data_IF_975704781202
#
_entry.id   IF_975704781202
#
_cell.length_a   1.000
_cell.length_b   1.000
_cell.length_c   1.000
_cell.angle_alpha   90.00
_cell.angle_beta   90.00
_cell.angle_gamma   90.00
#
_symmetry.space_group_name_H-M   'P 1'
#
loop_
_entity.id
_entity.type
_entity.pdbx_description
1 polymer ?
#
# COMPACT_ATOMS: atom_id res chain seq x y z
N UNK A 1 -3.84 4.51 49.70
CA UNK A 1 -3.00 4.77 48.63
C UNK A 1 -3.72 5.03 47.47
N UNK A 2 -4.05 6.25 46.52
CA UNK A 2 -4.97 6.76 45.78
C UNK A 2 -4.63 5.99 44.59
N UNK A 3 -4.08 4.74 43.49
CA UNK A 3 -3.89 4.94 42.51
C UNK A 3 -5.36 3.31 42.55
N UNK A 4 -6.34 3.68 41.71
CA UNK A 4 -7.41 2.82 41.17
C UNK A 4 -7.41 2.64 39.26
N UNK A 5 -6.68 1.94 38.43
CA UNK A 5 -6.86 1.80 37.28
C UNK A 5 -7.72 2.14 36.73
N UNK A 6 -9.32 1.78 37.35
CA UNK A 6 -10.60 2.04 36.92
C UNK A 6 -10.68 3.80 36.70
N UNK A 7 -10.21 4.40 37.95
CA UNK A 7 -10.20 5.92 37.86
C UNK A 7 -9.89 6.65 36.69
N UNK A 8 -8.16 6.20 36.77
CA UNK A 8 -6.98 6.41 36.24
C UNK A 8 -7.79 6.52 34.14
N UNK A 9 -8.28 5.33 33.81
CA UNK A 9 -9.01 5.44 33.04
C UNK A 9 -10.21 5.84 32.01
N UNK A 10 -11.15 6.59 33.49
CA UNK A 10 -12.36 7.15 33.49
C UNK A 10 -11.80 8.54 33.58
N UNK A 11 -10.50 8.75 34.21
CA UNK A 11 -10.87 10.47 34.26
C UNK A 11 -9.72 11.05 33.47
N UNK A 12 -9.25 10.52 32.10
CA UNK A 12 -8.38 11.05 31.38
C UNK A 12 -9.02 11.82 30.00
N UNK A 13 -8.80 13.00 30.54
CA UNK A 13 -9.55 14.28 29.68
C UNK A 13 -8.92 14.44 27.84
N UNK A 14 -10.20 14.71 27.03
CA UNK A 14 -9.93 14.90 26.11
C UNK A 14 -9.23 14.81 25.26
N UNK A 15 -8.66 16.17 25.86
CA UNK A 15 -7.77 16.77 25.42
C UNK A 15 -6.36 15.94 25.18
N UNK A 16 -6.14 14.78 25.92
CA UNK A 16 -4.55 13.96 25.70
C UNK A 16 -4.48 13.21 24.47
N UNK A 17 -5.81 12.63 23.88
CA UNK A 17 -6.01 11.69 23.01
C UNK A 17 -5.43 12.66 21.39
N UNK A 18 -5.39 13.50 21.09
CA UNK A 18 -5.36 14.41 19.95
C UNK A 18 -3.95 14.84 20.20
N UNK A 19 -3.28 14.83 21.34
CA UNK A 19 -1.33 15.01 21.65
C UNK A 19 -0.89 13.69 20.53
N UNK A 20 -1.48 12.30 21.97
CA UNK A 20 -1.06 11.34 21.01
C UNK A 20 -1.15 11.08 19.74
N UNK A 21 -2.05 10.98 19.53
CA UNK A 21 -2.10 11.24 17.89
C UNK A 21 -1.38 11.68 17.14
N UNK A 22 -1.32 13.03 17.21
CA UNK A 22 -0.55 13.85 16.31
C UNK A 22 1.23 13.39 16.46
N UNK A 23 1.92 13.52 17.82
CA UNK A 23 3.00 12.37 18.42
C UNK A 23 2.92 11.03 17.36
N UNK A 24 1.93 10.05 17.13
CA UNK A 24 2.12 8.77 17.11
C UNK A 24 2.22 8.89 15.32
N UNK A 25 1.25 10.08 14.80
CA UNK A 25 1.17 10.44 13.23
C UNK A 25 2.62 10.86 13.08
N UNK A 26 2.96 11.71 13.54
CA UNK A 26 4.33 12.53 13.31
C UNK A 26 5.42 11.15 13.48
N UNK A 27 5.47 10.67 14.49
CA UNK A 27 6.44 9.23 14.35
C UNK A 27 6.14 8.17 13.19
N UNK A 28 5.28 8.03 12.66
CA UNK A 28 4.46 7.41 11.39
C UNK A 28 5.08 7.72 9.93
N UNK A 29 5.42 8.91 10.39
CA UNK A 29 5.11 9.52 8.93
C UNK A 29 6.64 10.29 8.60
N UNK A 30 7.73 10.22 9.98
CA UNK A 30 8.59 11.26 10.32
C UNK A 30 9.69 10.63 9.28
N UNK A 31 9.93 9.30 9.19
CA UNK A 31 10.65 8.60 8.02
C UNK A 31 10.56 9.14 6.52
N UNK A 32 9.50 8.99 6.19
CA UNK A 32 9.08 9.64 5.02
C UNK A 32 9.35 11.16 4.37
N UNK A 33 9.60 11.62 5.94
CA UNK A 33 9.16 13.50 5.39
C UNK A 33 10.70 13.95 5.71
N UNK A 34 11.85 12.35 6.61
CA UNK A 34 13.15 12.87 6.75
C UNK A 34 13.62 12.44 4.83
N UNK A 35 13.08 11.29 4.42
CA UNK A 35 13.43 11.02 3.06
C UNK A 35 12.87 12.17 2.19
N UNK A 36 12.32 12.43 2.17
CA UNK A 36 11.61 14.19 1.28
C UNK A 36 12.87 14.67 1.52
N UNK A 37 13.03 15.49 3.01
CA UNK A 37 13.76 16.52 3.13
C UNK A 37 15.45 16.12 2.18
N UNK A 38 15.48 15.20 2.66
CA UNK A 38 16.62 14.66 2.11
C UNK A 38 17.42 14.25 0.42
N UNK A 39 15.87 14.26 -0.10
CA UNK A 39 15.81 14.44 -1.71
C UNK A 39 15.75 15.84 -2.08
N UNK A 40 15.32 16.75 -0.81
CA UNK A 40 15.41 18.29 -1.44
C UNK A 40 16.35 18.90 -1.36
N UNK A 41 17.67 18.54 -0.42
CA UNK A 41 18.74 18.74 -0.17
C UNK A 41 19.78 18.16 -0.83
N UNK A 42 19.46 17.72 -1.87
CA UNK A 42 19.98 16.88 -3.60
C UNK A 42 19.51 17.55 -4.57
N UNK A 43 19.74 18.89 -5.25
CA UNK A 43 18.94 18.99 -6.34
C UNK A 43 19.32 18.00 -7.89
N UNK A 44 20.46 17.21 -7.79
CA UNK A 44 20.65 16.07 -8.65
C UNK A 44 19.52 14.90 -8.62
N UNK A 45 19.34 14.71 -7.61
CA UNK A 45 18.56 13.43 -7.81
C UNK A 45 17.04 13.52 -7.56
N UNK A 46 16.74 14.71 -7.10
CA UNK A 46 15.32 15.77 -7.07
C UNK A 46 14.95 15.72 -8.43
N UNK A 47 15.66 16.28 -9.17
CA UNK A 47 15.34 16.70 -11.00
C UNK A 47 15.39 15.27 -11.70
N UNK A 48 16.56 14.16 -11.33
CA UNK A 48 16.19 12.96 -11.51
C UNK A 48 15.13 11.96 -11.56
N UNK A 49 14.31 12.26 -10.41
CA UNK A 49 12.87 11.93 -9.91
C UNK A 49 11.62 12.60 -10.26
N UNK A 50 12.21 13.89 -11.24
CA UNK A 50 10.93 14.81 -11.68
C UNK A 50 10.85 15.81 -10.89
N UNK A 51 11.24 16.17 -9.69
CA UNK A 51 10.85 16.87 -8.80
C UNK A 51 9.93 17.74 -7.95
N UNK A 52 10.16 18.46 -7.03
CA UNK A 52 9.70 18.67 -5.80
C UNK A 52 8.51 18.12 -5.75
N UNK A 53 7.51 18.72 -6.37
CA UNK A 53 5.98 18.63 -6.14
C UNK A 53 5.71 17.53 -6.88
N UNK A 54 5.84 16.17 -7.64
CA UNK A 54 6.14 14.99 -8.31
C UNK A 54 6.68 14.56 -7.02
N UNK A 55 7.65 14.46 -6.37
CA UNK A 55 7.90 13.69 -5.33
C UNK A 55 6.98 14.00 -4.29
N UNK A 56 6.89 14.94 -3.61
CA UNK A 56 5.71 15.16 -2.77
C UNK A 56 4.13 14.68 -3.51
N UNK A 57 3.80 14.82 -4.66
CA UNK A 57 2.58 13.54 -4.98
C UNK A 57 2.89 12.40 -4.68
N UNK A 58 4.09 11.99 -5.20
CA UNK A 58 4.54 10.62 -5.34
C UNK A 58 4.44 10.35 -3.38
N UNK A 59 4.81 10.93 -2.77
CA UNK A 59 4.58 10.39 -1.01
C UNK A 59 3.03 10.49 -0.81
N UNK A 60 2.35 11.66 -1.33
CA UNK A 60 0.98 11.63 -0.60
C UNK A 60 0.32 10.41 -1.20
N UNK A 61 0.02 10.26 -2.31
CA UNK A 61 -0.35 8.87 -3.17
C UNK A 61 0.49 7.47 -2.30
N UNK A 62 1.51 7.52 -2.32
CA UNK A 62 2.31 6.11 -1.99
C UNK A 62 1.48 5.99 -0.52
N UNK A 63 1.44 7.60 0.42
CA UNK A 63 1.12 6.94 1.72
C UNK A 63 -0.80 6.65 1.87
N UNK A 64 -1.33 7.04 1.09
CA UNK A 64 -2.63 6.95 1.00
C UNK A 64 -2.72 5.22 0.19
N UNK A 65 -2.10 5.05 -0.61
CA UNK A 65 -2.47 3.45 -0.97
C UNK A 65 -1.87 2.45 -0.26
N UNK A 66 -0.76 3.05 0.40
CA UNK A 66 -0.19 2.02 1.60
C UNK A 66 -0.96 1.97 2.75
N UNK A 67 -1.82 2.93 3.24
CA UNK A 67 -2.91 3.31 4.33
C UNK A 67 -3.83 2.05 3.62
N UNK A 68 -4.20 2.39 2.85
CA UNK A 68 -5.60 1.48 1.56
C UNK A 68 -4.93 0.11 1.81
N UNK A 69 -4.42 -0.29 1.61
CA UNK A 69 -3.42 -1.81 1.58
C UNK A 69 -3.06 -2.35 2.34
N UNK A 70 -3.14 -1.89 3.93
CA UNK A 70 -2.44 -2.06 4.79
C UNK A 70 -3.37 -3.00 5.37
N UNK A 71 -4.72 -3.03 5.36
CA UNK A 71 -6.01 -4.18 5.71
C UNK A 71 -6.55 -5.52 5.27
N UNK A 72 -6.06 -4.74 3.51
CA UNK A 72 -6.09 -6.10 2.65
C UNK A 72 -4.19 -7.18 2.80
N UNK A 73 -3.34 -6.47 3.09
CA UNK A 73 -2.21 -7.44 3.33
C UNK A 73 -2.22 -8.13 4.33
N UNK A 74 -2.96 -7.66 5.56
CA UNK A 74 -3.20 -8.02 6.95
C UNK A 74 -4.09 -9.20 6.74
N UNK A 75 -4.67 -9.37 5.99
CA UNK A 75 -6.01 -9.96 5.90
C UNK A 75 -5.55 -11.06 5.50
N UNK A 76 -4.47 -11.03 4.03
CA UNK A 76 -4.07 -12.41 3.31
C UNK A 76 -2.62 -13.04 3.88
N UNK A 77 -2.22 -12.14 4.69
CA UNK A 77 -1.09 -12.86 5.72
C UNK A 77 -1.66 -13.77 6.44
N UNK A 78 -2.96 -13.24 7.70
CA UNK A 78 -4.04 -13.79 8.32
C UNK A 78 -4.52 -15.15 7.77
N UNK A 79 -5.29 -15.33 6.66
CA UNK A 79 -5.40 -16.40 5.95
C UNK A 79 -4.34 -17.50 5.86
N UNK A 80 -2.82 -17.08 5.01
CA UNK A 80 -2.02 -17.72 5.00
C UNK A 80 -1.72 -18.77 5.91
N UNK A 81 -1.48 -17.79 7.15
CA UNK A 81 -1.60 -18.69 8.25
C UNK A 81 -2.03 -19.52 8.78
N UNK A 82 -3.75 -19.30 9.02
CA UNK A 82 -4.72 -20.19 8.94
C UNK A 82 -4.45 -21.20 7.95
N UNK A 83 -4.72 -20.91 6.97
CA UNK A 83 -4.33 -21.88 5.93
C UNK A 83 -3.04 -23.19 5.92
N UNK A 84 -1.98 -22.92 6.58
CA UNK A 84 -0.49 -23.23 7.05
C UNK A 84 -1.44 -24.36 8.63
N UNK A 85 -1.78 -23.73 9.17
CA UNK A 85 -1.95 -24.26 10.60
C UNK A 85 -3.31 -25.24 10.43
N UNK A 86 -4.13 -24.97 9.22
CA UNK A 86 -4.54 -25.96 8.72
C UNK A 86 -4.60 -27.43 8.05
N UNK A 87 -3.21 -27.40 8.02
CA UNK A 87 -2.70 -28.14 7.02
C UNK A 87 -3.25 -28.47 5.22
N UNK A 88 -3.69 -26.70 4.82
CA UNK A 88 -3.24 -26.43 3.67
C UNK A 88 -2.41 -26.11 3.01
N UNK A 89 -2.33 -26.25 1.72
CA UNK A 89 -0.97 -25.56 0.85
C UNK A 89 -1.02 -24.12 1.15
N UNK A 90 -0.16 -23.47 1.14
CA UNK A 90 -0.26 -21.73 1.35
C UNK A 90 -0.73 -21.61 -0.11
N UNK A 91 -0.62 -22.31 -1.28
CA UNK A 91 -0.57 -21.76 -2.08
C UNK A 91 0.32 -21.69 -2.85
N UNK A 92 1.84 -21.44 -2.31
CA UNK A 92 3.11 -20.72 -2.97
C UNK A 92 2.88 -21.50 -4.68
N UNK A 93 2.48 -20.80 -5.47
CA UNK A 93 2.10 -21.16 -6.41
C UNK A 93 3.09 -20.57 -7.60
N UNK A 94 3.73 -21.02 -8.59
CA UNK A 94 4.92 -20.12 -9.44
C UNK A 94 4.31 -19.03 -9.61
N UNK A 95 5.38 -17.78 -9.17
CA UNK A 95 4.85 -16.01 -9.67
C UNK A 95 5.40 -16.45 -11.83
N UNK A 96 3.99 -16.67 -11.73
CA UNK A 96 3.83 -16.04 -13.47
C UNK A 96 3.97 -14.25 -12.93
N UNK A 97 5.42 -14.41 -13.70
CA UNK A 97 5.72 -12.58 -14.43
C UNK A 97 5.15 -12.25 -15.35
N UNK A 98 4.59 -13.06 -15.80
CA UNK A 98 4.20 -12.82 -17.49
C UNK A 98 2.57 -12.02 -17.45
N UNK A 99 2.65 -10.68 -18.15
CA UNK A 99 1.14 -10.03 -18.07
C UNK A 99 -0.38 -10.73 -18.15
N UNK A 100 -0.02 -11.43 -16.91
CA UNK A 100 -1.34 -12.04 -16.43
C UNK A 100 -2.65 -11.14 -16.57
N UNK A 101 -3.76 -11.78 -17.32
CA UNK A 101 -4.87 -10.79 -17.82
C UNK A 101 -5.83 -10.86 -15.99
N UNK A 102 -5.95 -9.64 -15.84
CA UNK A 102 -6.77 -9.67 -14.48
C UNK A 102 -7.76 -9.97 -14.39
N UNK A 103 -8.09 -11.75 -13.60
CA UNK A 103 -9.43 -12.16 -14.09
C UNK A 103 -10.19 -11.66 -12.41
N UNK A 104 -11.53 -10.85 -12.84
CA UNK A 104 -12.18 -10.33 -12.45
C UNK A 104 -12.91 -10.70 -11.01
N UNK A 105 -13.30 -12.15 -11.67
CA UNK A 105 -14.13 -13.40 -10.76
C UNK A 105 -13.19 -13.58 -9.98
N UNK A 106 -12.11 -14.06 -10.34
CA UNK A 106 -10.62 -14.46 -8.79
C UNK A 106 -10.55 -13.04 -7.81
N UNK A 107 -10.46 -11.97 -8.08
CA UNK A 107 -10.67 -10.55 -7.28
C UNK A 107 -11.60 -10.68 -6.70
N UNK A 108 -13.24 -10.81 -7.12
CA UNK A 108 -14.42 -11.09 -6.46
C UNK A 108 -14.77 -12.59 -5.26
N UNK A 109 -13.74 -13.41 -5.96
CA UNK A 109 -13.38 -14.87 -4.94
C UNK A 109 -12.49 -14.24 -3.61
N UNK A 110 -11.76 -13.64 -3.91
CA UNK A 110 -10.08 -14.08 -3.23
C UNK A 110 -10.40 -12.36 -1.85
N UNK A 111 -11.45 -11.43 -2.18
CA UNK A 111 -11.20 -10.03 -1.89
C UNK A 111 -12.98 -10.00 -1.46
N UNK A 112 -13.97 -10.51 -2.29
CA UNK A 112 -15.51 -10.24 -1.98
C UNK A 112 -16.11 -10.21 -0.44
N UNK A 113 -15.53 -11.54 0.39
CA UNK A 113 -15.42 -11.62 1.71
C UNK A 113 -15.00 -10.43 2.72
N UNK A 114 -14.04 -9.90 2.24
CA UNK A 114 -13.31 -8.58 3.06
C UNK A 114 -13.92 -7.63 2.36
N UNK A 115 -14.05 -7.11 1.41
CA UNK A 115 -15.28 -6.00 1.10
C UNK A 115 -17.08 -6.34 1.63
N UNK A 116 -17.42 -7.00 1.61
CA UNK A 116 -18.53 -7.26 2.78
C UNK A 116 -18.02 -7.10 3.96
N UNK A 117 -17.38 -8.18 4.83
CA UNK A 117 -16.59 -7.59 6.11
C UNK A 117 -16.48 -6.05 6.41
N UNK A 118 -15.62 -5.12 5.26
CA UNK A 118 -15.60 -3.95 5.67
C UNK A 118 -16.71 -3.02 5.64
N UNK A 119 -17.97 -3.42 4.58
CA UNK A 119 -18.95 -2.76 4.51
C UNK A 119 -19.67 -2.78 5.96
N UNK A 120 -20.05 -4.41 6.26
CA UNK A 120 -20.79 -4.97 7.71
C UNK A 120 -20.32 -3.96 8.79
N UNK A 121 -18.52 -3.57 9.16
CA UNK A 121 -18.36 -3.47 9.92
C UNK A 121 -18.09 -2.25 9.86
N UNK A 122 -18.20 -1.10 9.03
CA UNK A 122 -18.59 0.09 8.64
C UNK A 122 -19.83 0.63 8.96
N UNK A 123 -20.73 0.15 8.78
CA UNK A 123 -22.04 -0.11 8.87
C UNK A 123 -22.16 0.07 10.81
N UNK A 124 -22.02 -1.16 11.17
CA UNK A 124 -21.98 -1.46 12.85
C UNK A 124 -20.89 -0.33 13.54
N UNK A 125 -19.89 0.04 13.24
CA UNK A 125 -19.24 1.26 13.71
C UNK A 125 -19.81 2.22 13.68
N UNK A 126 -20.98 3.01 12.46
CA UNK A 126 -21.42 4.00 12.28
C UNK A 126 -22.65 4.13 13.08
N UNK A 127 -23.35 3.13 13.91
CA UNK A 127 -24.24 3.04 14.28
C UNK A 127 -23.88 3.09 16.14
N UNK A 128 -23.01 2.78 16.13
CA UNK A 128 -22.34 2.99 17.46
C UNK A 128 -22.21 4.43 17.95
N UNK A 129 -21.08 4.96 16.91
CA UNK A 129 -20.71 6.35 16.83
C UNK A 129 -20.09 6.99 15.51
N UNK A 130 -20.68 8.00 15.25
CA UNK A 130 -19.98 8.35 13.74
C UNK A 130 -18.25 8.75 14.00
N UNK A 131 -18.21 9.22 15.03
CA UNK A 131 -16.79 9.51 15.41
C UNK A 131 -15.76 8.56 15.40
N UNK A 132 -16.22 7.24 15.77
CA UNK A 132 -15.30 5.87 15.88
C UNK A 132 -15.09 5.18 14.40
N UNK A 133 -16.65 5.47 13.57
CA UNK A 133 -16.47 5.19 12.14
C UNK A 133 -15.20 5.97 11.19
N UNK A 134 -15.20 7.21 11.69
CA UNK A 134 -14.39 8.25 11.42
C UNK A 134 -13.01 8.02 11.40
N UNK A 135 -12.84 7.36 12.87
CA UNK A 135 -11.48 6.86 13.33
C UNK A 135 -11.28 5.88 12.57
N UNK A 136 -11.84 4.76 12.50
CA UNK A 136 -11.59 3.48 11.73
C UNK A 136 -11.55 3.59 10.40
N UNK A 137 -12.13 4.83 9.98
CA UNK A 137 -12.02 5.12 8.71
C UNK A 137 -11.36 4.81 7.43
N UNK A 138 -10.05 4.78 7.73
CA UNK A 138 -8.38 4.17 6.99
C UNK A 138 -8.62 2.65 6.53
N UNK A 139 -8.87 2.05 7.81
CA UNK A 139 -9.24 0.56 7.62
C UNK A 139 -10.61 0.42 6.70
N UNK A 140 -11.55 0.90 7.34
CA UNK A 140 -13.28 0.04 6.74
C UNK A 140 -12.88 0.50 5.13
N UNK A 141 -12.51 1.59 4.85
CA UNK A 141 -12.04 2.31 3.39
C UNK A 141 -11.42 1.37 2.95
N UNK A 142 -10.58 0.55 3.73
CA UNK A 142 -9.37 0.07 3.12
C UNK A 142 -10.03 -1.41 2.55
N UNK A 143 -10.96 -1.81 3.62
CA UNK A 143 -11.46 -2.79 3.54
C UNK A 143 -12.81 -2.84 2.77
N UNK A 144 -13.52 -2.02 2.38
CA UNK A 144 -14.61 -2.06 1.34
C UNK A 144 -13.84 -1.71 -0.27
N UNK A 145 -12.86 -0.66 -0.23
CA UNK A 145 -12.49 -0.61 -1.33
C UNK A 145 -11.32 -1.62 -2.14
N UNK A 146 -11.16 -3.13 -1.12
CA UNK A 146 -10.29 -3.67 -1.81
C UNK A 146 -10.11 -4.36 -2.69
N UNK A 147 -11.02 -4.77 -3.50
CA UNK A 147 -11.10 -5.16 -4.76
C UNK A 147 -10.83 -4.18 -6.38
N UNK A 148 -11.35 -3.23 -6.19
CA UNK A 148 -10.72 -1.81 -6.85
C UNK A 148 -9.36 -0.79 -6.29
N UNK A 149 -9.35 -1.37 -5.20
CA UNK A 149 -7.46 -1.18 -4.69
C UNK A 149 -6.67 -1.92 -5.22
N UNK A 150 -7.00 -3.73 -5.21
CA UNK A 150 -5.97 -4.42 -5.67
C UNK A 150 -5.68 -4.51 -7.53
N UNK A 151 -7.16 -4.04 -8.03
CA UNK A 151 -7.32 -4.07 -9.25
C UNK A 151 -6.46 -2.78 -10.02
N UNK A 152 -6.19 -1.53 -9.45
CA UNK A 152 -5.81 -0.24 -10.00
C UNK A 152 -4.34 -0.59 -9.84
N UNK A 153 -4.07 -1.78 -8.73
CA UNK A 153 -2.60 -1.44 -8.42
C UNK A 153 -2.13 -2.77 -9.19
N UNK A 154 -2.57 -3.54 -9.30
CA UNK A 154 -2.31 -4.87 -10.37
C UNK A 154 -2.37 -4.64 -11.68
N UNK A 155 -2.71 -3.33 -12.16
CA UNK A 155 -3.12 -3.41 -13.87
C UNK A 155 -2.03 -2.43 -14.26
N UNK A 156 -1.25 -3.33 -15.51
CA UNK A 156 -0.21 -2.20 -16.14
C UNK A 156 -0.36 -1.35 -16.48
N UNK A 157 -1.80 -0.59 -17.18
CA UNK A 157 -1.86 0.68 -17.63
C UNK A 157 -1.78 1.72 -16.60
N UNK A 158 -2.55 1.93 -15.13
CA UNK A 158 -2.67 2.57 -14.53
C UNK A 158 -0.78 2.80 -13.79
N UNK A 159 0.09 1.52 -13.67
CA UNK A 159 1.64 1.70 -13.36
C UNK A 159 2.16 2.67 -14.62
N UNK A 160 1.79 2.43 -15.95
CA UNK A 160 2.30 3.09 -17.23
C UNK A 160 1.69 4.53 -17.63
N UNK A 161 0.83 4.49 -16.77
CA UNK A 161 -0.13 5.75 -16.49
C UNK A 161 0.31 7.13 -15.71
N UNK A 162 0.86 6.28 -14.35
CA UNK A 162 1.98 7.26 -13.48
C UNK A 162 2.98 7.13 -13.76
N UNK A 163 3.85 6.50 -14.26
CA UNK A 163 5.15 6.97 -14.98
C UNK A 163 5.11 7.41 -16.05
N UNK A 164 3.91 7.78 -16.72
CA UNK A 164 4.14 8.80 -17.68
C UNK A 164 3.65 10.59 -17.20
N UNK A 165 3.06 9.99 -16.10
CA UNK A 165 2.58 11.06 -15.26
C UNK A 165 4.16 11.64 -14.16
N UNK A 166 5.10 11.02 -14.42
CA UNK A 166 6.55 10.86 -13.49
C UNK A 166 6.40 10.79 -12.63
N UNK A 167 5.62 9.97 -11.49
CA UNK A 167 4.85 9.98 -10.60
C UNK A 167 5.10 8.17 -10.08
N UNK A 168 5.87 8.22 -8.50
CA UNK A 168 6.26 7.13 -8.38
C UNK A 168 7.79 7.03 -9.25
N UNK A 169 8.68 7.41 -9.91
CA UNK A 169 9.57 7.36 -10.78
C UNK A 169 10.38 7.18 -9.66
N UNK A 170 11.63 6.51 -10.01
CA UNK A 170 13.03 6.59 -9.66
C UNK A 170 14.01 6.95 -10.73
N UNK A 171 15.29 7.47 -10.47
CA UNK A 171 15.92 7.92 -11.46
C UNK A 171 16.96 6.81 -12.35
N UNK A 172 16.74 5.92 -12.05
CA UNK A 172 17.36 4.35 -13.13
C UNK A 172 15.77 3.93 -13.94
N UNK A 173 14.78 4.25 -13.62
CA UNK A 173 13.69 4.60 -14.47
C UNK A 173 13.61 5.04 -15.50
N UNK A 174 14.17 6.87 -15.62
CA UNK A 174 14.13 8.09 -16.28
C UNK A 174 15.50 7.89 -17.09
N UNK A 175 16.52 7.91 -16.59
CA UNK A 175 17.65 7.85 -17.08
C UNK A 175 18.27 5.89 -16.44
N UNK A 176 17.80 4.96 -17.30
CA UNK A 176 18.91 3.81 -16.73
C UNK A 176 19.90 3.80 -17.06
N UNK A 177 20.85 2.94 -16.16
CA UNK A 177 21.96 2.82 -16.36
C UNK A 177 22.60 1.89 -17.43
N UNK A 178 23.30 2.23 -18.12
CA UNK A 178 24.11 1.09 -19.12
C UNK A 178 24.30 -0.43 -19.03
N UNK A 179 23.91 -0.79 -17.66
CA UNK A 179 23.74 -1.85 -17.54
C UNK A 179 22.35 -2.88 -17.53
N UNK A 180 21.83 -2.08 -17.09
CA UNK A 180 20.32 -2.32 -17.57
C UNK A 180 19.73 -2.80 -18.88
N UNK A 181 20.45 -1.11 -19.71
CA UNK A 181 20.30 -0.75 -21.00
C UNK A 181 20.56 -2.16 -21.89
N UNK A 182 21.98 -2.61 -21.47
CA UNK A 182 22.53 -3.49 -22.20
C UNK A 182 21.95 -5.25 -21.75
N UNK A 183 21.60 -5.33 -20.68
CA UNK A 183 20.73 -6.42 -19.99
C UNK A 183 19.24 -6.76 -20.72
N UNK A 184 18.70 -5.44 -21.11
CA UNK A 184 17.67 -5.72 -21.68
C UNK A 184 17.42 -6.02 -23.04
N UNK A 185 18.63 -5.21 -23.96
CA UNK A 185 19.16 -5.58 -25.02
C UNK A 185 19.11 -7.28 -25.11
N UNK A 186 20.07 -7.77 -24.34
CA UNK A 186 20.74 -9.28 -24.37
C UNK A 186 19.09 -9.93 -24.45
N UNK A 187 18.26 -9.63 -23.31
CA UNK A 187 17.05 -10.49 -23.01
C UNK A 187 16.13 -10.42 -24.26
N UNK A 188 16.22 -9.26 -25.54
CA UNK A 188 15.28 -9.00 -26.13
C UNK A 188 16.11 -9.94 -27.17
N UNK A 189 17.52 -9.79 -27.49
CA UNK A 189 18.12 -10.97 -28.24
C UNK A 189 17.70 -12.05 -28.52
N UNK A 190 17.81 -12.44 -27.03
CA UNK A 190 17.45 -13.91 -26.47
C UNK A 190 15.99 -14.71 -26.90
N UNK A 191 15.28 -13.32 -26.70
CA UNK A 191 13.62 -13.99 -26.73
C UNK A 191 13.44 -13.99 -28.32
N UNK A 192 14.62 -13.57 -29.56
CA UNK A 192 14.52 -13.51 -30.83
C UNK A 192 14.82 -14.73 -31.34
N UNK A 193 16.27 -15.16 -30.66
CA UNK A 193 16.56 -16.79 -30.93
C UNK A 193 15.57 -17.65 -30.59
N UNK A 194 15.03 -18.37 -31.66
CA UNK A 194 14.46 -19.85 -31.60
C UNK A 194 15.26 -20.73 -30.08
N UNK A 195 14.60 -20.93 -29.31
CA UNK A 195 15.06 -21.78 -28.02
C UNK A 195 15.70 -22.87 -28.96
N UNK A 196 17.16 -23.22 -28.89
CA UNK A 196 17.93 -24.54 -28.77
C UNK A 196 17.84 -25.67 -27.84
N UNK A 197 16.26 -26.05 -27.81
CA UNK A 197 15.94 -27.14 -27.60
C UNK A 197 14.71 -27.76 -27.98
#
# INVERSE_FOLDING_TARGET
LPFSPARYWHGSSQGNAIWIFICTMFVLLAPKLLGYIALLLNPRELRACGGAFRAAVSILLETVLAALMAPVVMYLQSRGVFEVLAGKDSGWDAQVRDDGKLSWPALLRSYGGLTVFGLFMGAVAYAVSPALAAWMGPVIVGMALSIPVVALTSLRRSGMALRRAGIFCIPEELDPPKVLVRASELRRAAALEPSLI
#
